data_IF_468491414257
#
_entry.id   IF_468491414257
#
_cell.length_a   1.000
_cell.length_b   1.000
_cell.length_c   1.000
_cell.angle_alpha   90.00
_cell.angle_beta   90.00
_cell.angle_gamma   90.00
#
_symmetry.space_group_name_H-M   'P 1'
#
loop_
_entity.id
_entity.type
_entity.pdbx_description
1 polymer ?
#
# COMPACT_ATOMS: atom_id res chain seq x y z
N UNK A 1 -20.88 69.32 22.90
CA UNK A 1 -21.36 68.33 22.97
C UNK A 1 -20.87 66.97 21.63
N UNK A 2 -19.49 66.86 21.44
CA UNK A 2 -18.60 65.89 20.73
C UNK A 2 -18.74 64.27 21.23
N UNK A 3 -20.01 64.41 20.04
CA UNK A 3 -20.18 62.63 19.85
C UNK A 3 -19.10 61.73 19.17
N UNK A 4 -18.65 60.68 20.84
CA UNK A 4 -17.48 59.67 20.38
C UNK A 4 -18.26 58.64 19.46
N UNK A 5 -17.19 58.65 18.50
CA UNK A 5 -17.85 57.45 17.67
C UNK A 5 -17.76 56.56 17.86
N UNK A 6 -19.09 56.03 18.02
CA UNK A 6 -19.59 54.23 18.39
C UNK A 6 -18.64 53.55 17.58
N UNK A 7 -17.77 52.16 18.78
CA UNK A 7 -16.99 51.24 18.22
C UNK A 7 -17.95 50.52 17.55
N UNK A 8 -17.40 50.39 16.53
CA UNK A 8 -17.52 49.08 15.53
C UNK A 8 -17.38 48.10 16.20
N UNK A 9 -18.06 46.96 16.70
CA UNK A 9 -18.23 46.37 16.99
C UNK A 9 -18.21 44.86 16.15
N UNK A 10 -17.15 44.32 15.76
CA UNK A 10 -17.18 43.16 14.82
C UNK A 10 -17.63 41.89 15.75
N UNK A 11 -18.92 41.90 15.43
CA UNK A 11 -19.77 40.73 15.91
C UNK A 11 -19.81 40.16 14.84
N UNK A 12 -19.41 38.88 14.78
CA UNK A 12 -20.10 37.12 14.25
C UNK A 12 -19.55 37.59 12.81
N UNK A 13 -17.72 37.80 12.46
CA UNK A 13 -17.29 37.40 11.10
C UNK A 13 -17.96 35.47 10.89
N UNK A 14 -18.59 35.24 10.08
CA UNK A 14 -18.82 33.68 9.67
C UNK A 14 -17.42 33.11 10.29
N UNK A 15 -17.69 32.05 10.77
CA UNK A 15 -16.76 31.00 10.98
C UNK A 15 -16.98 30.19 9.69
N UNK A 16 -16.40 30.85 8.62
CA UNK A 16 -15.64 29.92 7.43
C UNK A 16 -15.24 28.62 7.57
N UNK A 17 -15.96 27.48 7.86
CA UNK A 17 -15.22 25.98 7.99
C UNK A 17 -14.19 26.22 7.56
N UNK A 18 -13.04 26.61 7.76
CA UNK A 18 -11.32 26.74 6.83
C UNK A 18 -11.31 25.62 6.44
N UNK A 19 -11.63 25.12 5.40
CA UNK A 19 -11.47 23.55 4.86
C UNK A 19 -9.69 23.57 4.93
N UNK A 20 -9.34 23.53 6.09
CA UNK A 20 -8.03 23.28 6.29
C UNK A 20 -8.24 21.40 6.47
N UNK A 21 -8.22 20.65 4.53
CA UNK A 21 -7.94 19.76 4.25
C UNK A 21 -7.65 20.00 2.97
N UNK A 22 -6.67 20.52 2.57
CA UNK A 22 -6.06 20.34 1.43
C UNK A 22 -6.03 19.13 1.13
N UNK A 23 -7.74 17.66 0.78
CA UNK A 23 -6.93 16.97 0.37
C UNK A 23 -6.17 16.58 -0.84
N UNK A 24 -5.11 15.99 -0.69
CA UNK A 24 -4.17 15.50 -1.59
C UNK A 24 -4.99 14.54 -1.82
N UNK A 25 -5.77 14.68 -2.95
CA UNK A 25 -6.19 14.08 -3.95
C UNK A 25 -5.66 13.05 -4.26
N UNK A 26 -4.32 12.83 -4.04
CA UNK A 26 -3.53 11.32 -4.47
C UNK A 26 -3.76 10.14 -3.47
N UNK A 27 -3.82 8.62 -3.86
CA UNK A 27 -4.16 7.84 -3.27
C UNK A 27 -2.99 7.45 -2.29
N UNK A 28 -2.87 7.57 -0.90
CA UNK A 28 -1.56 7.68 -0.41
C UNK A 28 -0.90 6.64 -0.17
N UNK A 29 -1.80 5.25 -0.64
CA UNK A 29 -0.68 3.96 -0.99
C UNK A 29 0.11 3.63 -1.77
N UNK A 30 0.07 4.62 -3.00
CA UNK A 30 0.27 4.48 -4.67
C UNK A 30 2.17 4.50 -4.44
N UNK A 31 2.69 4.99 -3.49
CA UNK A 31 4.16 4.91 -3.28
C UNK A 31 4.47 3.81 -2.95
N UNK A 32 4.22 3.32 -1.63
CA UNK A 32 4.06 1.91 -0.97
C UNK A 32 3.81 0.67 -2.48
N UNK A 33 2.88 0.75 -2.84
CA UNK A 33 2.71 -0.11 -4.00
C UNK A 33 3.92 0.28 -5.10
N UNK A 34 4.28 1.52 -5.70
CA UNK A 34 5.31 0.99 -6.80
C UNK A 34 6.52 0.74 -6.35
N UNK A 35 7.48 0.75 -5.20
CA UNK A 35 8.32 0.51 -4.66
C UNK A 35 7.83 -0.91 -4.49
N UNK A 36 6.40 -1.85 -3.86
CA UNK A 36 6.67 -3.05 -4.10
C UNK A 36 6.66 -3.89 -5.09
N UNK A 37 5.83 -3.40 -6.20
CA UNK A 37 6.49 -3.50 -7.52
C UNK A 37 7.76 -3.57 -8.31
N UNK A 38 8.51 -2.43 -7.99
CA UNK A 38 9.63 -2.20 -8.35
C UNK A 38 10.54 -3.74 -7.65
N UNK A 39 10.93 -3.85 -6.60
CA UNK A 39 11.35 -4.50 -5.40
C UNK A 39 10.96 -6.49 -5.61
N UNK A 40 9.34 -6.41 -6.34
CA UNK A 40 9.46 -7.36 -6.72
C UNK A 40 9.91 -8.39 -8.58
N UNK A 41 9.36 -7.06 -9.13
CA UNK A 41 10.14 -7.46 -10.83
C UNK A 41 11.90 -7.60 -10.53
N UNK A 42 12.53 -6.78 -9.71
CA UNK A 42 14.00 -6.76 -9.56
C UNK A 42 14.41 -8.27 -8.91
N UNK A 43 13.44 -8.83 -8.02
CA UNK A 43 13.75 -9.84 -7.43
C UNK A 43 14.45 -11.15 -8.45
N UNK A 44 13.18 -10.99 -9.78
CA UNK A 44 13.18 -12.36 -10.31
C UNK A 44 14.67 -11.96 -11.69
N UNK A 45 14.47 -10.75 -11.75
CA UNK A 45 15.89 -10.45 -11.99
C UNK A 45 17.22 -11.26 -11.51
N UNK A 46 17.33 -10.51 -10.31
CA UNK A 46 18.43 -10.88 -9.17
C UNK A 46 18.53 -12.49 -9.66
N UNK A 47 17.18 -13.69 -9.67
CA UNK A 47 17.40 -14.62 -9.34
C UNK A 47 17.99 -15.08 -11.02
N UNK A 48 17.70 -14.68 -11.86
CA UNK A 48 18.03 -14.66 -13.33
C UNK A 48 19.51 -14.84 -13.30
N UNK A 49 20.27 -14.86 -12.64
CA UNK A 49 21.50 -14.54 -12.73
C UNK A 49 22.35 -15.72 -11.84
N UNK A 50 21.60 -16.78 -11.38
CA UNK A 50 22.40 -17.93 -10.84
C UNK A 50 23.17 -18.14 -9.78
N UNK A 51 23.44 -16.30 -9.07
CA UNK A 51 24.62 -16.93 -8.44
C UNK A 51 23.86 -16.82 -7.25
N UNK A 52 24.72 -17.07 -6.08
CA UNK A 52 24.05 -17.16 -4.86
C UNK A 52 23.93 -16.04 -3.99
N UNK A 53 24.45 -15.29 -3.94
CA UNK A 53 24.77 -14.05 -3.34
C UNK A 53 23.42 -13.55 -4.38
N UNK A 54 23.58 -13.08 -5.36
CA UNK A 54 22.14 -12.44 -5.95
C UNK A 54 21.16 -12.82 -5.31
N UNK A 55 20.72 -14.36 -4.88
CA UNK A 55 19.65 -14.92 -4.98
C UNK A 55 19.58 -14.98 -3.68
N UNK A 56 20.02 -14.51 -2.63
CA UNK A 56 20.16 -14.35 -1.41
C UNK A 56 19.27 -12.77 -1.39
N UNK A 57 20.07 -11.96 -1.88
CA UNK A 57 18.89 -10.35 -2.18
C UNK A 57 17.97 -10.41 -3.12
N UNK A 58 17.96 -10.96 -3.97
CA UNK A 58 16.81 -11.73 -4.78
C UNK A 58 15.37 -11.91 -3.93
N UNK A 59 16.26 -12.69 -2.99
CA UNK A 59 14.64 -13.50 -1.72
C UNK A 59 14.30 -12.04 -0.68
N UNK A 60 15.70 -11.49 -0.48
CA UNK A 60 15.55 -10.46 0.69
C UNK A 60 14.39 -9.80 -0.71
N UNK A 61 14.36 -8.83 -1.59
CA UNK A 61 13.95 -8.22 -2.70
C UNK A 61 12.24 -8.72 -2.35
N UNK A 62 12.28 -9.91 -2.50
CA UNK A 62 10.97 -10.08 -3.34
C UNK A 62 9.82 -10.25 -1.62
N UNK A 63 10.41 -10.63 -0.07
CA UNK A 63 9.90 -10.55 1.04
C UNK A 63 9.66 -8.93 1.23
N UNK A 64 10.91 -8.20 1.03
CA UNK A 64 10.39 -6.61 1.46
C UNK A 64 9.15 -6.14 -0.06
N UNK A 65 9.25 -6.72 -0.92
CA UNK A 65 8.48 -6.55 -2.03
C UNK A 65 6.92 -6.30 -1.81
N UNK A 66 6.62 -7.82 -1.32
CA UNK A 66 5.62 -8.00 -0.74
C UNK A 66 5.01 -7.21 0.29
N UNK A 67 6.13 -7.32 1.54
CA UNK A 67 5.40 -6.29 2.78
C UNK A 67 4.89 -4.64 2.06
N UNK A 68 5.72 -4.61 0.79
CA UNK A 68 5.12 -3.02 0.68
C UNK A 68 3.79 -3.11 0.08
N UNK A 69 3.83 -3.84 -1.16
CA UNK A 69 2.52 -4.17 -1.52
C UNK A 69 1.35 -4.59 -0.71
N UNK A 70 1.60 -5.45 0.57
CA UNK A 70 0.86 -5.43 1.57
C UNK A 70 0.01 -3.78 2.10
N UNK A 71 1.46 -3.26 2.79
CA UNK A 71 0.92 -1.79 3.29
C UNK A 71 0.23 -0.80 2.29
N UNK A 72 0.93 -1.33 0.94
CA UNK A 72 0.35 0.08 0.21
C UNK A 72 -0.74 -1.02 0.13
N UNK A 73 -1.63 -1.73 -0.32
CA UNK A 73 -2.64 -2.18 -0.18
C UNK A 73 -3.89 -2.16 0.60
N UNK A 74 -3.20 -1.54 2.09
CA UNK A 74 -4.13 -1.39 3.23
C UNK A 74 -4.05 -0.21 3.25
N UNK A 75 -3.31 0.87 2.83
CA UNK A 75 -3.34 2.29 2.80
C UNK A 75 -4.53 2.71 2.13
N UNK A 76 -4.09 2.19 0.79
CA UNK A 76 -5.45 2.01 -0.49
C UNK A 76 -6.49 1.74 0.16
N UNK A 77 -7.23 0.73 0.63
CA UNK A 77 -8.18 0.17 1.56
C UNK A 77 -8.72 0.93 2.09
N UNK A 78 -7.84 1.76 3.39
CA UNK A 78 -8.31 2.95 4.41
C UNK A 78 -8.67 3.71 3.63
N UNK A 79 -8.31 4.06 2.67
CA UNK A 79 -8.54 5.68 1.93
C UNK A 79 -9.64 5.45 1.35
N UNK A 80 -10.29 4.54 1.10
CA UNK A 80 -11.16 4.32 0.05
C UNK A 80 -12.72 4.28 0.71
N UNK A 81 -12.18 3.75 2.08
CA UNK A 81 -13.07 3.19 2.94
C UNK A 81 -13.70 4.99 3.39
N UNK A 82 -12.51 5.83 4.00
CA UNK A 82 -12.99 7.18 4.21
C UNK A 82 -13.59 7.89 3.38
N UNK A 83 -12.93 7.59 1.83
CA UNK A 83 -13.68 8.42 1.14
C UNK A 83 -15.26 7.92 0.46
N UNK A 84 -15.65 6.79 1.15
CA UNK A 84 -16.88 6.27 0.46
C UNK A 84 -16.93 5.59 -1.23
N UNK A 85 -15.57 5.67 -0.95
CA UNK A 85 -14.87 5.05 -2.71
C UNK A 85 -15.58 3.27 -2.71
N UNK A 86 -16.42 3.43 -3.53
CA UNK A 86 -16.50 1.77 -4.03
C UNK A 86 -15.84 1.15 -4.93
N UNK A 87 -15.53 1.85 -5.77
CA UNK A 87 -14.73 1.42 -7.06
C UNK A 87 -12.68 1.04 -6.68
N UNK A 88 -12.67 -0.07 -6.99
CA UNK A 88 -11.29 -0.38 -7.04
C UNK A 88 -10.40 0.17 -7.69
N UNK A 89 -8.64 0.58 -6.90
CA UNK A 89 -7.92 1.15 -8.02
C UNK A 89 -7.19 0.46 -8.32
N UNK A 90 -6.48 0.93 -10.00
CA UNK A 90 -5.83 -0.37 -10.55
C UNK A 90 -4.62 -0.95 -9.92
N UNK A 91 -4.06 -0.70 -8.60
CA UNK A 91 -3.03 -0.68 -8.06
C UNK A 91 -3.90 -1.97 -7.13
N UNK A 92 -4.67 -2.05 -6.33
CA UNK A 92 -5.08 -2.93 -5.44
C UNK A 92 -5.65 -4.41 -6.61
N UNK A 93 -5.58 -4.37 -8.21
CA UNK A 93 -6.35 -5.11 -8.76
C UNK A 93 -4.83 -5.63 -9.19
N UNK A 94 -3.92 -5.09 -9.38
CA UNK A 94 -2.80 -5.40 -10.23
C UNK A 94 -2.34 -6.20 -8.74
N UNK A 95 -2.44 -5.98 -7.20
CA UNK A 95 -1.88 -6.47 -6.46
C UNK A 95 -2.49 -7.67 -5.98
N UNK A 96 -3.85 -7.88 -6.35
CA UNK A 96 -4.47 -9.27 -5.92
C UNK A 96 -4.19 -10.55 -7.23
N UNK A 97 -4.29 -9.43 -8.53
CA UNK A 97 -3.75 -10.46 -9.68
C UNK A 97 -2.19 -11.04 -9.38
N UNK A 98 -1.37 -10.39 -8.70
CA UNK A 98 0.10 -11.06 -9.06
C UNK A 98 0.08 -11.85 -7.57
N UNK A 99 -0.52 -11.11 -6.61
CA UNK A 99 -0.80 -12.81 -5.71
C UNK A 99 -1.44 -13.86 -5.82
N UNK A 100 -2.28 -13.67 -7.04
CA UNK A 100 -2.83 -14.96 -7.02
C UNK A 100 -2.20 -15.89 -8.09
N UNK A 101 -1.53 -15.02 -8.89
CA UNK A 101 -0.18 -15.98 -9.70
C UNK A 101 1.11 -16.46 -9.01
N UNK A 102 1.36 -15.72 -8.24
CA UNK A 102 2.68 -16.18 -8.12
C UNK A 102 2.42 -16.37 -6.42
N UNK A 103 1.34 -16.00 -5.76
CA UNK A 103 1.39 -16.28 -3.91
C UNK A 103 0.76 -17.47 -3.86
N UNK A 104 -0.41 -17.78 -4.80
CA UNK A 104 -0.93 -19.24 -4.20
C UNK A 104 0.07 -20.26 -5.15
N UNK A 105 0.44 -20.23 -6.09
CA UNK A 105 1.38 -21.42 -6.35
C UNK A 105 2.82 -22.18 -5.32
N UNK A 106 2.71 -20.42 -4.87
CA UNK A 106 4.23 -20.65 -3.63
C UNK A 106 3.32 -21.44 -2.20
N UNK A 107 2.55 -21.23 -2.16
CA UNK A 107 1.69 -21.04 -1.06
C UNK A 107 1.37 -22.87 -1.26
N UNK A 108 0.83 -22.75 -1.99
CA UNK A 108 0.42 -24.42 -2.40
C UNK A 108 1.62 -25.42 -2.26
N UNK A 109 2.66 -24.93 -3.06
CA UNK A 109 3.80 -25.73 -3.08
C UNK A 109 4.71 -25.91 -1.63
N UNK A 110 4.39 -25.20 -0.49
CA UNK A 110 5.17 -25.13 0.55
C UNK A 110 4.28 -25.87 1.22
N UNK A 111 2.76 -26.06 1.55
CA UNK A 111 2.21 -27.09 1.90
C UNK A 111 2.26 -28.42 1.79
N UNK A 112 2.16 -28.61 0.28
CA UNK A 112 2.60 -30.10 -0.29
C UNK A 112 4.12 -30.43 0.49
N UNK A 113 5.07 -29.52 0.31
CA UNK A 113 6.09 -29.67 0.92
C UNK A 113 6.18 -30.68 2.44
N UNK A 114 5.43 -29.40 3.51
CA UNK A 114 5.60 -29.97 4.46
C UNK A 114 4.48 -30.99 4.83
N UNK A 115 3.42 -31.15 4.05
CA UNK A 115 2.46 -32.62 4.12
C UNK A 115 3.53 -33.87 3.85
N UNK A 116 4.21 -33.83 2.48
CA UNK A 116 5.01 -34.83 2.45
C UNK A 116 6.06 -35.07 3.82
N UNK A 117 6.68 -34.02 4.04
CA UNK A 117 8.03 -34.23 5.28
C UNK A 117 7.54 -34.53 6.58
N UNK A 118 6.32 -34.22 6.72
CA UNK A 118 5.62 -35.09 7.69
C UNK A 118 5.00 -35.81 7.78
N UNK A 119 3.91 -36.82 6.60
CA UNK A 119 4.05 -38.07 6.34
C UNK A 119 4.99 -39.49 6.43
N UNK A 120 6.59 -38.93 6.02
CA UNK A 120 7.54 -39.82 5.66
C UNK A 120 8.52 -39.34 7.38
N UNK A 121 8.11 -38.72 8.25
CA UNK A 121 8.42 -38.47 9.51
C UNK A 121 7.98 -38.79 10.80
N UNK A 122 6.39 -39.54 10.30
CA UNK A 122 6.05 -40.53 10.96
C UNK A 122 5.95 -41.97 10.52
#
# INVERSE_FOLDING_TARGET
MEEEPKAIILTDAPIIPIQTEEKTSGNPGRASLVIGFVLFFSSIFMFSTLNEFCCLIGVLALVIGVVFLGIGFQETRNWRKDNDNKKWTIGELLVILLLSVFGIPLGLGILEFIWIEFYYTM
#
